data_IF_512652560878
#
_entry.id   IF_512652560878
#
_cell.length_a   1.000
_cell.length_b   1.000
_cell.length_c   1.000
_cell.angle_alpha   90.00
_cell.angle_beta   90.00
_cell.angle_gamma   90.00
#
_symmetry.space_group_name_H-M   'P 1'
#
loop_
_entity.id
_entity.type
_entity.pdbx_description
1 polymer ?
#
# COMPACT_ATOMS: atom_id res chain seq x y z
N UNK A 1 -14.14 -18.12 3.58
CA UNK A 1 -13.38 -17.89 2.40
C UNK A 1 -13.57 -18.60 0.46
N UNK A 2 -13.87 -19.31 0.59
CA UNK A 2 -14.32 -19.86 -1.30
C UNK A 2 -15.84 -18.99 -1.69
N UNK A 3 -16.51 -18.53 -1.26
CA UNK A 3 -17.66 -17.57 -1.58
C UNK A 3 -17.22 -16.19 -1.89
N UNK A 4 -16.47 -16.05 -0.85
CA UNK A 4 -15.41 -14.35 -0.90
C UNK A 4 -14.53 -14.47 -2.41
N UNK A 5 -14.23 -15.26 -2.80
CA UNK A 5 -13.40 -15.56 -4.34
C UNK A 5 -14.10 -15.02 -5.52
N UNK A 6 -14.99 -15.18 -5.53
CA UNK A 6 -15.90 -15.11 -6.94
C UNK A 6 -16.33 -13.69 -6.86
N UNK A 7 -16.29 -12.44 -5.98
CA UNK A 7 -16.93 -11.20 -5.67
C UNK A 7 -15.89 -10.66 -5.95
N UNK A 8 -14.62 -10.64 -5.85
CA UNK A 8 -13.69 -9.76 -5.33
C UNK A 8 -12.67 -9.64 -7.15
N UNK A 9 -12.60 -10.75 -8.00
CA UNK A 9 -11.55 -10.95 -9.06
C UNK A 9 -10.42 -12.01 -8.67
N UNK A 10 -10.17 -12.51 -7.47
CA UNK A 10 -9.28 -13.68 -7.18
C UNK A 10 -9.74 -14.78 -7.22
N UNK A 11 -8.67 -15.50 -7.71
CA UNK A 11 -8.62 -17.20 -7.80
C UNK A 11 -8.19 -18.04 -7.28
N UNK A 12 -8.21 -19.27 -7.04
CA UNK A 12 -7.35 -20.03 -5.77
C UNK A 12 -5.95 -19.92 -5.79
N UNK A 13 -5.80 -19.79 -7.22
CA UNK A 13 -4.25 -19.20 -7.64
C UNK A 13 -3.28 -18.44 -6.88
N UNK A 14 -4.31 -17.20 -7.18
CA UNK A 14 -4.39 -16.07 -6.42
C UNK A 14 -3.45 -15.97 -4.78
N UNK A 15 -4.77 -16.71 -4.23
CA UNK A 15 -4.44 -17.31 -2.89
C UNK A 15 -3.56 -17.79 -2.64
N UNK A 16 -2.96 -18.89 -3.05
CA UNK A 16 -1.94 -19.96 -2.94
C UNK A 16 -0.32 -18.72 -3.19
N UNK A 17 -0.49 -17.63 -4.05
CA UNK A 17 0.47 -16.96 -4.50
C UNK A 17 0.86 -15.89 -3.08
N UNK A 18 -0.14 -15.10 -2.81
CA UNK A 18 -0.54 -14.59 -1.63
C UNK A 18 0.12 -15.08 -0.18
N UNK A 19 -0.16 -16.38 -0.12
CA UNK A 19 0.29 -17.24 1.12
C UNK A 19 2.08 -17.78 0.56
N UNK A 20 2.35 -18.19 -0.30
CA UNK A 20 3.82 -17.94 -1.00
C UNK A 20 4.81 -16.76 -0.30
N UNK A 21 3.94 -15.50 -0.99
CA UNK A 21 4.80 -14.63 -0.47
C UNK A 21 5.00 -13.93 1.10
N UNK A 22 3.62 -14.61 1.42
CA UNK A 22 3.62 -13.82 2.84
C UNK A 22 4.90 -14.83 3.90
N UNK A 23 5.05 -15.93 3.00
CA UNK A 23 6.19 -16.96 3.77
C UNK A 23 5.58 -17.59 5.10
N UNK A 24 4.54 -17.64 5.42
CA UNK A 24 3.73 -17.39 7.03
C UNK A 24 2.28 -17.43 7.03
N UNK A 25 1.28 -17.99 8.40
CA UNK A 25 0.35 -17.12 8.15
C UNK A 25 -0.18 -16.08 8.26
N UNK A 26 -1.35 -15.70 7.32
CA UNK A 26 -1.84 -14.09 7.55
C UNK A 26 -2.82 -14.35 8.58
N UNK A 27 -2.65 -13.77 9.48
CA UNK A 27 -3.58 -13.85 11.13
C UNK A 27 -4.58 -12.24 11.28
N UNK A 28 -3.88 -11.50 10.78
CA UNK A 28 -4.32 -10.08 11.38
C UNK A 28 -3.90 -9.20 9.89
N UNK A 29 -4.47 -8.01 9.70
CA UNK A 29 -4.40 -6.71 8.65
C UNK A 29 -2.58 -6.53 8.34
N UNK A 30 -1.91 -6.15 9.47
CA UNK A 30 -0.61 -6.12 9.67
C UNK A 30 0.14 -7.10 8.47
N UNK A 31 -0.14 -8.60 8.92
CA UNK A 31 1.11 -9.63 8.39
C UNK A 31 0.58 -9.41 6.90
N UNK A 32 -0.26 -8.44 5.87
CA UNK A 32 0.02 -8.36 4.73
C UNK A 32 1.34 -7.23 4.12
N UNK A 33 1.69 -6.51 5.48
CA UNK A 33 3.23 -6.15 5.16
C UNK A 33 4.11 -7.07 4.75
N UNK A 34 4.06 -8.55 4.48
CA UNK A 34 5.09 -9.83 3.77
C UNK A 34 5.11 -9.55 3.15
N UNK A 35 3.65 -9.76 2.75
CA UNK A 35 3.00 -9.81 1.29
C UNK A 35 3.86 -8.83 0.39
N UNK A 36 3.33 -7.44 0.81
CA UNK A 36 4.42 -6.28 -0.30
C UNK A 36 5.39 -6.11 0.11
N UNK A 37 5.97 -5.89 1.23
CA UNK A 37 7.56 -6.12 1.43
C UNK A 37 8.31 -7.35 0.62
N UNK A 38 7.92 -8.11 0.42
CA UNK A 38 8.23 -9.51 -1.03
C UNK A 38 8.44 -8.60 -2.28
N UNK A 39 7.85 -8.14 -2.65
CA UNK A 39 8.54 -7.16 -4.05
C UNK A 39 9.66 -5.99 -4.06
N UNK A 40 9.96 -6.18 -4.57
CA UNK A 40 11.38 -5.08 -5.19
C UNK A 40 10.28 -3.93 -5.58
N UNK A 41 10.51 -2.83 -5.28
CA UNK A 41 9.99 -1.26 -6.22
C UNK A 41 10.36 -1.22 -7.33
N UNK A 42 9.65 -0.55 -8.27
CA UNK A 42 9.83 -0.56 -9.53
C UNK A 42 10.29 1.13 -9.39
N UNK A 43 11.83 1.29 -9.60
CA UNK A 43 12.30 2.25 -9.72
C UNK A 43 12.42 3.57 -11.01
N UNK A 44 12.19 2.41 -12.18
CA UNK A 44 12.32 3.37 -13.37
C UNK A 44 10.46 3.42 -13.85
N UNK A 45 9.85 3.32 -12.79
CA UNK A 45 8.44 3.62 -13.15
C UNK A 45 8.46 4.80 -14.67
N UNK A 46 8.98 5.47 -14.73
CA UNK A 46 8.34 6.89 -15.95
C UNK A 46 8.74 5.75 -17.65
N UNK A 47 9.79 4.82 -17.48
CA UNK A 47 9.76 4.20 -18.63
C UNK A 47 8.80 2.62 -18.54
N UNK A 48 8.42 2.01 -17.13
CA UNK A 48 7.69 0.98 -17.69
C UNK A 48 6.79 0.88 -16.35
N UNK A 49 6.27 1.67 -16.19
CA UNK A 49 4.63 1.78 -15.29
C UNK A 49 3.69 2.06 -16.61
N UNK A 50 2.82 0.84 -16.52
CA UNK A 50 1.63 1.05 -17.12
C UNK A 50 -0.03 0.80 -16.27
N UNK A 51 -0.66 0.96 -16.50
CA UNK A 51 -1.86 1.21 -15.71
C UNK A 51 -1.87 -0.57 -16.25
N UNK A 52 -2.69 -1.57 -14.80
CA UNK A 52 -2.69 -2.81 -15.13
C UNK A 52 -4.05 -2.68 -14.39
N UNK A 53 -4.33 -4.24 -14.15
CA UNK A 53 -5.73 -4.27 -12.88
C UNK A 53 -4.60 -4.70 -11.94
N UNK A 54 -5.32 -4.51 -10.67
CA UNK A 54 -4.63 -5.18 -9.61
C UNK A 54 -3.92 -6.34 -9.08
N UNK A 55 -4.64 -7.44 -10.15
CA UNK A 55 -4.36 -8.33 -9.99
C UNK A 55 -3.14 -8.84 -10.58
N UNK A 56 -3.23 -7.83 -11.66
CA UNK A 56 -1.67 -7.95 -12.50
C UNK A 56 -0.46 -7.82 -11.74
N UNK A 57 -0.53 -7.12 -10.51
CA UNK A 57 0.24 -6.69 -9.63
C UNK A 57 0.78 -7.77 -8.89
N UNK A 58 0.02 -9.01 -8.93
CA UNK A 58 0.27 -10.47 -7.81
C UNK A 58 1.54 -10.79 -8.74
N UNK A 59 1.44 -10.96 -10.65
CA UNK A 59 2.43 -11.69 -11.12
C UNK A 59 3.43 -10.73 -11.08
N UNK A 60 4.03 -9.41 -10.90
CA UNK A 60 4.76 -8.77 -11.19
C UNK A 60 6.16 -8.70 -10.03
N UNK A 61 7.43 -8.44 -10.05
CA UNK A 61 8.49 -9.03 -9.19
C UNK A 61 8.82 -7.69 -9.05
N UNK A 62 8.63 -6.74 -9.50
CA UNK A 62 8.32 -4.90 -8.74
C UNK A 62 7.14 -4.43 -9.00
N UNK A 63 6.65 -3.74 -8.22
CA UNK A 63 5.77 -2.83 -8.22
C UNK A 63 5.89 -0.88 -7.48
N UNK A 64 5.10 -0.58 -8.38
CA UNK A 64 5.10 0.86 -7.45
C UNK A 64 4.24 1.05 -6.28
N UNK A 65 4.43 2.71 -5.82
CA UNK A 65 3.61 2.82 -4.60
C UNK A 65 1.98 2.62 -4.91
N UNK A 66 1.69 3.06 -6.30
CA UNK A 66 0.26 2.67 -6.36
C UNK A 66 -0.75 1.21 -6.55
N UNK A 67 0.42 0.50 -7.22
CA UNK A 67 0.67 -1.19 -7.25
C UNK A 67 0.07 -1.87 -5.70
N UNK A 68 1.02 -1.23 -5.25
CA UNK A 68 1.09 -1.71 -3.79
C UNK A 68 0.19 -1.19 -3.19
N UNK A 69 -0.52 0.13 -2.58
CA UNK A 69 -1.60 0.47 -2.20
C UNK A 69 -2.97 -0.36 -2.12
N UNK A 70 -3.54 -1.00 -4.23
CA UNK A 70 -4.66 -1.21 -4.84
C UNK A 70 -4.66 -2.52 -4.48
N UNK A 71 -3.11 -3.02 -4.64
CA UNK A 71 -3.04 -4.44 -3.89
C UNK A 71 -3.16 -4.54 -2.76
N UNK A 72 -3.07 -3.61 -1.64
CA UNK A 72 -2.88 -4.09 0.21
C UNK A 72 -4.22 -3.56 -0.04
N UNK A 73 -5.18 -2.61 -0.22
CA UNK A 73 -6.55 -2.60 -0.37
C UNK A 73 -7.52 -3.77 -0.50
N UNK A 74 -6.87 -4.27 -1.97
CA UNK A 74 -7.82 -5.76 -2.35
C UNK A 74 -7.89 -6.52 -1.49
N UNK A 75 -6.31 -6.77 -1.14
CA UNK A 75 -6.27 -7.97 0.08
C UNK A 75 -6.88 -7.73 0.99
N UNK A 76 -7.16 -6.71 1.91
CA UNK A 76 -7.47 -6.13 3.07
C UNK A 76 -9.45 -6.47 2.84
N UNK A 77 -9.55 -6.07 1.61
CA UNK A 77 -11.01 -6.66 1.20
C UNK A 77 -11.48 -8.30 1.26
N UNK A 78 -10.35 -9.16 0.60
CA UNK A 78 -10.65 -10.44 0.49
C UNK A 78 -10.05 -11.26 2.02
N UNK A 79 -8.87 -10.55 2.55
CA UNK A 79 -9.15 -11.62 3.56
C UNK A 79 -9.53 -11.42 5.42
N UNK A 80 -9.49 -9.83 5.07
CA UNK A 80 -9.91 -9.24 6.26
C UNK A 80 -11.51 -8.66 6.39
N UNK A 81 -12.43 -8.84 5.93
CA UNK A 81 -13.74 -8.06 5.02
C UNK A 81 -14.07 -7.14 6.08
N UNK A 82 -13.93 -7.36 7.51
CA UNK A 82 -14.43 -6.21 8.07
C UNK A 82 -13.26 -5.20 8.79
N UNK A 83 -12.66 -5.28 7.90
CA UNK A 83 -11.62 -4.34 8.24
C UNK A 83 -11.58 -3.21 7.55
N UNK A 84 -12.07 -1.86 7.94
CA UNK A 84 -12.28 -0.71 7.07
C UNK A 84 -11.18 -0.41 6.80
N UNK A 85 -11.25 0.20 5.58
CA UNK A 85 -10.03 0.99 4.37
C UNK A 85 -10.06 1.72 3.85
N UNK A 86 -9.27 2.48 3.02
CA UNK A 86 -8.98 3.66 2.60
C UNK A 86 -7.75 3.73 1.82
N UNK A 87 -7.98 4.60 0.75
CA UNK A 87 -6.97 5.11 -0.12
C UNK A 87 -6.31 6.30 0.49
N UNK A 88 -5.12 6.46 0.48
CA UNK A 88 -4.61 7.78 0.93
C UNK A 88 -3.85 8.31 -0.16
N UNK A 89 -3.80 9.43 -1.11
CA UNK A 89 -3.04 10.19 -2.27
C UNK A 89 -2.50 11.15 -1.62
N UNK A 90 -1.27 11.42 -1.81
CA UNK A 90 -0.46 12.05 -1.12
C UNK A 90 0.38 13.03 -2.32
N UNK A 91 0.49 14.10 -2.41
CA UNK A 91 1.43 14.72 -3.71
C UNK A 91 2.14 15.15 -2.73
N UNK A 92 3.40 15.76 -3.66
CA UNK A 92 4.94 16.40 -3.38
C UNK A 92 5.34 17.43 -4.73
N UNK A 93 6.02 17.90 -4.39
CA UNK A 93 7.01 18.55 -5.20
C UNK A 93 8.63 18.26 -4.71
N UNK A 94 9.48 17.65 -5.73
CA UNK A 94 11.05 17.80 -5.44
C UNK A 94 11.88 19.15 -6.23
N UNK A 95 12.20 19.36 -4.99
CA UNK A 95 12.38 20.64 -5.74
C UNK A 95 14.03 21.19 -6.28
N UNK A 96 14.85 19.77 -6.47
CA UNK A 96 16.10 19.53 -6.92
C UNK A 96 15.30 19.16 -8.10
N UNK A 97 14.63 18.80 -8.44
CA UNK A 97 14.27 18.32 -10.10
C UNK A 97 13.34 18.61 -10.68
N UNK A 98 12.63 19.87 -9.74
CA UNK A 98 11.32 20.62 -9.90
C UNK A 98 10.25 20.05 -10.77
N UNK A 99 10.13 18.12 -9.73
CA UNK A 99 9.19 17.43 -10.47
C UNK A 99 7.97 17.17 -9.36
N UNK A 100 6.61 17.19 -9.94
CA UNK A 100 5.41 16.93 -8.63
C UNK A 100 5.66 15.53 -9.03
N UNK A 101 5.77 14.45 -7.64
CA UNK A 101 5.02 13.27 -7.63
C UNK A 101 3.79 12.53 -7.02
N UNK A 102 3.13 11.95 -7.14
CA UNK A 102 2.52 11.01 -6.28
C UNK A 102 2.83 9.98 -5.72
N UNK A 103 2.31 9.72 -4.42
CA UNK A 103 2.12 9.18 -3.60
C UNK A 103 1.68 8.07 -3.08
N UNK A 104 0.45 6.57 -2.89
CA UNK A 104 -0.42 6.39 -2.49
C UNK A 104 0.04 4.94 -1.84
N UNK A 105 -0.98 5.10 -0.68
CA UNK A 105 -0.72 4.44 0.37
C UNK A 105 -2.71 3.94 0.72
N UNK A 106 -2.33 2.12 1.02
CA UNK A 106 -3.46 1.77 1.96
C UNK A 106 -3.56 1.94 2.85
N UNK A 107 -4.71 2.93 3.68
CA UNK A 107 -5.12 2.62 5.19
C UNK A 107 -5.93 1.84 5.52
N UNK A 108 -5.96 1.25 6.91
CA UNK A 108 -6.96 0.31 7.48
C UNK A 108 -7.02 0.74 8.84
N UNK A 109 -7.99 0.07 9.70
CA UNK A 109 -8.01 0.45 10.75
C UNK A 109 -8.20 -0.92 11.83
N UNK A 110 -7.56 -1.09 12.87
CA UNK A 110 -7.38 -1.92 13.66
C UNK A 110 -8.81 -1.81 14.70
N UNK A 111 -9.35 -3.00 15.54
CA UNK A 111 -10.35 -3.14 15.81
C UNK A 111 -10.51 -2.38 17.59
N UNK A 112 -9.26 -1.47 17.52
CA UNK A 112 -8.88 -0.63 18.48
C UNK A 112 -9.39 0.54 17.74
N UNK A 113 -9.84 0.99 16.62
CA UNK A 113 -9.86 2.34 15.93
C UNK A 113 -8.60 3.03 15.52
N UNK A 114 -7.37 2.54 15.89
CA UNK A 114 -6.06 2.63 15.32
C UNK A 114 -5.80 2.54 14.06
N UNK A 115 -5.53 3.62 13.10
CA UNK A 115 -4.74 3.48 11.87
C UNK A 115 -3.36 3.20 11.69
N UNK A 116 -3.27 1.79 10.45
CA UNK A 116 -2.18 1.91 9.83
C UNK A 116 -2.06 2.37 8.75
N UNK A 117 -1.05 1.90 7.76
CA UNK A 117 -1.12 2.01 6.23
C UNK A 117 0.20 0.87 5.81
N UNK A 118 -0.34 0.64 4.61
CA UNK A 118 0.60 -0.67 3.49
C UNK A 118 0.27 0.22 2.39
N UNK A 119 2.21 0.14 2.06
CA UNK A 119 2.36 0.58 0.57
C UNK A 119 3.68 0.06 0.36
N UNK A 120 4.44 0.65 -0.83
CA UNK A 120 5.79 0.25 -1.23
C UNK A 120 6.25 1.78 -1.43
N UNK A 121 7.02 1.97 -1.57
CA UNK A 121 7.99 3.14 -1.55
C UNK A 121 9.82 3.05 -1.78
N UNK A 122 10.35 3.70 -2.94
CA UNK A 122 11.36 3.81 -2.66
C UNK A 122 12.76 4.43 -1.58
N UNK A 123 11.49 5.09 -1.15
CA UNK A 123 11.58 6.13 0.28
C UNK A 123 12.07 4.99 1.69
N UNK A 124 12.67 5.24 2.60
CA UNK A 124 12.95 4.27 3.80
C UNK A 124 11.96 5.21 4.72
N UNK A 125 10.81 4.68 5.11
CA UNK A 125 10.01 5.23 6.08
C UNK A 125 8.60 5.75 5.10
N UNK A 126 8.79 5.90 4.23
CA UNK A 126 7.19 6.01 2.96
C UNK A 126 6.33 4.69 2.45
N UNK A 127 6.78 3.79 2.99
CA UNK A 127 5.90 2.73 2.45
C UNK A 127 5.00 2.52 3.64
N UNK A 128 4.83 1.44 4.68
CA UNK A 128 4.35 1.15 6.12
C UNK A 128 3.98 1.90 6.56
N UNK A 129 3.26 2.02 7.51
CA UNK A 129 3.05 2.55 9.14
C UNK A 129 2.23 1.82 10.28
N UNK A 130 2.48 1.59 10.82
CA UNK A 130 2.28 0.70 12.53
C UNK A 130 1.02 1.40 12.31
N UNK A 131 -0.26 0.47 13.07
CA UNK A 131 -1.42 0.86 13.55
C UNK A 131 -1.71 1.39 14.82
N UNK A 132 -0.94 2.49 15.00
CA UNK A 132 -0.71 3.65 16.25
C UNK A 132 -1.72 5.08 15.95
N UNK A 133 -1.56 5.40 15.00
CA UNK A 133 -2.35 6.30 14.71
C UNK A 133 -3.98 6.92 15.56
N UNK A 134 -4.21 7.73 15.35
CA UNK A 134 -5.46 7.94 16.20
C UNK A 134 -6.62 7.94 15.20
N UNK A 135 -6.28 8.53 14.39
CA UNK A 135 -7.15 9.10 12.72
C UNK A 135 -6.53 9.48 11.40
N UNK A 136 -7.56 9.51 10.27
CA UNK A 136 -6.87 9.70 9.13
C UNK A 136 -5.65 10.93 8.75
N UNK A 137 -5.90 11.70 9.97
CA UNK A 137 -5.80 13.39 9.84
C UNK A 137 -4.06 12.90 10.14
N UNK A 138 -3.89 12.46 11.58
CA UNK A 138 -2.19 12.04 12.14
C UNK A 138 -1.40 11.34 11.26
N UNK A 139 -2.53 9.83 10.60
CA UNK A 139 -1.82 9.14 9.76
C UNK A 139 -0.97 10.22 8.96
N UNK A 140 -1.62 10.57 7.61
CA UNK A 140 -1.46 11.69 6.45
C UNK A 140 -0.29 12.63 7.50
N UNK A 141 -0.55 13.24 8.35
CA UNK A 141 0.31 14.49 9.08
C UNK A 141 1.72 13.79 9.04
N UNK A 142 1.90 12.72 9.78
CA UNK A 142 3.10 12.01 9.58
C UNK A 142 4.12 11.52 8.14
N UNK A 143 3.35 11.09 7.57
CA UNK A 143 3.78 11.38 5.83
C UNK A 143 4.53 13.11 5.24
N UNK A 144 3.58 13.55 5.79
CA UNK A 144 4.01 15.35 5.75
C UNK A 144 5.51 15.73 6.18
N UNK A 145 5.25 15.00 7.42
CA UNK A 145 6.64 15.37 8.38
C UNK A 145 7.72 14.96 7.51
N UNK A 146 7.47 13.27 7.30
CA UNK A 146 8.55 12.52 6.62
C UNK A 146 9.21 13.08 5.56
N UNK A 147 8.43 14.09 4.46
CA UNK A 147 8.38 14.14 3.41
C UNK A 147 9.33 15.29 3.42
N UNK A 148 9.34 16.52 4.69
CA UNK A 148 9.85 17.88 4.74
C UNK A 148 11.04 17.15 5.48
N UNK A 149 11.13 15.98 6.04
CA UNK A 149 12.55 15.81 6.81
C UNK A 149 13.42 14.89 5.38
N UNK A 150 13.04 15.22 4.31
CA UNK A 150 13.71 14.62 3.10
C UNK A 150 13.92 15.75 2.17
N UNK A 151 13.35 16.62 3.13
CA UNK A 151 13.71 18.91 1.77
C UNK A 151 13.12 18.16 0.76
N UNK A 152 11.60 17.46 0.51
CA UNK A 152 10.09 17.99 -0.61
C UNK A 152 9.38 18.90 0.17
N UNK A 153 8.58 18.80 -0.60
CA UNK A 153 7.68 20.08 -0.59
C UNK A 153 6.04 19.29 -0.53
N UNK A 154 5.27 19.01 0.83
CA UNK A 154 4.06 18.65 0.45
C UNK A 154 3.00 19.56 -0.22
N UNK A 155 2.26 18.70 -1.11
CA UNK A 155 1.18 19.45 -2.05
C UNK A 155 -0.06 19.34 -1.12
N UNK A 156 -0.63 18.23 -1.14
CA UNK A 156 -1.89 17.38 -0.89
C UNK A 156 -2.11 16.32 -0.56
N UNK A 157 -3.08 16.27 0.12
CA UNK A 157 -3.41 15.00 0.85
C UNK A 157 -4.87 14.48 0.52
N UNK A 158 -5.49 13.39 0.40
CA UNK A 158 -7.06 13.26 0.33
C UNK A 158 -7.16 11.79 -0.57
#
# INVERSE_FOLDING_TARGET
>A
MRAALGLVGYTEADLRRVQERAGGELSRPEDLRRVIDSYQYLDDWRANYCIQSVRSSLHNSRITCIDAAILSYGLLELLFPDTKRRLLAIHRRDPKKDEECGHCVALYWTGEGRVGSLSKSSFKGLGHREPEFPDETAIAASYAKAYLEMAFEPLYYG
#
